data_IF_560336757973
#
_entry.id   IF_560336757973
#
_cell.length_a   1.000
_cell.length_b   1.000
_cell.length_c   1.000
_cell.angle_alpha   90.00
_cell.angle_beta   90.00
_cell.angle_gamma   90.00
#
_symmetry.space_group_name_H-M   'P 1'
#
loop_
_entity.id
_entity.type
_entity.pdbx_description
1 polymer ?
#
# COMPACT_ATOMS: atom_id res chain seq x y z
N UNK A 1 -9.14 -6.46 7.77
CA UNK A 1 -8.07 -6.75 6.77
C UNK A 1 -7.17 -5.85 6.82
N UNK A 2 -5.65 -6.49 6.70
CA UNK A 2 -4.59 -5.34 6.39
C UNK A 2 -4.61 -4.35 5.07
N UNK A 3 -4.40 -3.32 4.90
CA UNK A 3 -4.61 -1.97 3.88
C UNK A 3 -3.53 -1.34 4.74
N UNK A 4 -3.32 -0.40 3.08
CA UNK A 4 -3.18 0.82 2.93
C UNK A 4 -3.67 2.19 2.25
N UNK A 5 -3.59 3.05 2.37
CA UNK A 5 -4.35 4.12 1.55
C UNK A 5 -3.15 4.83 0.67
N UNK A 6 -3.40 4.92 -0.82
CA UNK A 6 -2.65 5.52 -1.42
C UNK A 6 -3.12 6.66 -2.11
N UNK A 7 -2.35 7.85 -2.61
CA UNK A 7 -2.72 8.73 -3.58
C UNK A 7 -1.74 8.87 -4.13
N UNK A 8 -2.22 9.53 -5.75
CA UNK A 8 -1.56 9.31 -6.76
C UNK A 8 -2.22 10.19 -7.76
N UNK A 9 -1.34 11.51 -7.60
CA UNK A 9 -2.03 12.75 -8.01
C UNK A 9 -3.37 13.44 -7.22
N UNK A 10 -4.53 12.91 -7.98
CA UNK A 10 -5.34 13.44 -7.50
C UNK A 10 -6.04 12.19 -7.17
N UNK A 11 -5.77 10.86 -7.73
CA UNK A 11 -6.33 9.66 -7.63
C UNK A 11 -6.50 9.13 -6.48
N UNK A 12 -7.37 8.57 -5.48
CA UNK A 12 -7.41 7.97 -4.17
C UNK A 12 -7.10 6.74 -4.24
N UNK A 13 -6.63 5.18 -3.48
CA UNK A 13 -7.77 4.43 -3.55
C UNK A 13 -6.61 3.75 -2.12
N UNK A 14 -7.43 2.32 -1.68
CA UNK A 14 -7.14 1.56 -0.31
C UNK A 14 -6.34 0.72 -1.22
N UNK A 15 -5.29 -0.29 -1.16
CA UNK A 15 -4.83 -1.64 -1.07
C UNK A 15 -4.64 -2.30 -0.31
N UNK A 16 -4.75 -3.64 -0.41
CA UNK A 16 -4.83 -4.72 0.48
C UNK A 16 -3.55 -5.22 0.15
N UNK A 17 -3.20 -5.92 1.76
CA UNK A 17 -1.89 -6.22 1.81
C UNK A 17 -1.46 -7.55 1.83
N UNK A 18 -2.33 -8.32 2.09
CA UNK A 18 -2.30 -9.60 1.93
C UNK A 18 -3.93 -10.18 1.74
N UNK A 19 -4.30 -10.53 0.61
CA UNK A 19 -3.64 -10.24 -0.69
C UNK A 19 -3.48 -9.28 -1.10
N UNK A 20 -2.64 -8.66 -1.97
CA UNK A 20 -2.10 -7.81 -2.86
C UNK A 20 -3.39 -7.35 -3.65
N UNK A 21 -4.22 -6.29 -3.71
CA UNK A 21 -5.07 -6.17 -4.58
C UNK A 21 -5.77 -4.64 -4.30
N UNK A 22 -6.16 -4.29 -5.50
CA UNK A 22 -6.94 -2.84 -5.05
C UNK A 22 -8.58 -2.82 -4.36
N UNK A 23 -8.91 -2.27 -3.69
CA UNK A 23 -9.88 -2.83 -2.91
C UNK A 23 -10.53 -2.05 -2.88
N UNK A 24 -10.95 -0.19 -2.89
CA UNK A 24 -11.89 0.59 -2.78
C UNK A 24 -11.07 1.91 -3.52
N UNK A 25 -11.46 2.60 -4.13
CA UNK A 25 -11.53 3.69 -5.06
C UNK A 25 -10.53 3.34 -6.56
N UNK A 26 -10.21 4.59 -6.94
CA UNK A 26 -9.97 4.77 -8.43
C UNK A 26 -8.25 4.92 -8.80
N UNK A 27 -7.62 4.49 -9.65
CA UNK A 27 -6.38 4.39 -9.91
C UNK A 27 -6.31 4.40 -11.62
N UNK A 28 -6.23 4.94 -12.12
CA UNK A 28 -5.72 4.79 -13.72
C UNK A 28 -4.67 3.64 -13.93
N UNK A 29 -5.24 2.65 -15.12
CA UNK A 29 -4.56 1.61 -15.49
C UNK A 29 -3.32 1.62 -15.38
N UNK A 30 -2.36 2.62 -15.46
CA UNK A 30 -1.18 2.41 -15.19
C UNK A 30 -0.45 2.59 -14.03
N UNK A 31 -1.31 3.61 -13.28
CA UNK A 31 -1.12 3.55 -11.93
C UNK A 31 -1.17 2.66 -10.94
N UNK A 32 -2.46 1.88 -11.08
CA UNK A 32 -2.41 0.70 -10.80
C UNK A 32 -1.61 -0.14 -10.67
N UNK A 33 -1.12 -0.20 -11.80
CA UNK A 33 0.23 -1.40 -12.19
C UNK A 33 1.32 -1.06 -11.21
N UNK A 34 1.47 -0.13 -11.34
CA UNK A 34 2.63 0.43 -10.89
C UNK A 34 2.58 0.40 -9.28
N UNK A 35 1.50 0.64 -8.44
CA UNK A 35 1.03 0.74 -7.54
C UNK A 35 1.36 -0.80 -6.41
N UNK A 36 0.67 -1.84 -7.90
CA UNK A 36 0.45 -3.27 -7.14
C UNK A 36 1.50 -3.87 -7.14
N UNK A 37 2.53 -3.49 -8.41
CA UNK A 37 4.25 -4.37 -8.45
C UNK A 37 4.98 -3.87 -7.34
N UNK A 38 4.80 -2.22 -6.94
CA UNK A 38 4.97 -2.22 -5.38
C UNK A 38 4.75 -2.34 -4.45
N UNK A 39 3.88 -2.57 -4.07
CA UNK A 39 3.54 -3.16 -3.08
C UNK A 39 3.74 -4.67 -2.90
N UNK A 40 3.57 -5.63 -3.95
CA UNK A 40 4.30 -6.41 -3.74
C UNK A 40 5.27 -7.35 -3.88
N UNK A 41 6.50 -6.10 -3.65
CA UNK A 41 8.00 -6.36 -3.68
C UNK A 41 8.44 -5.63 -2.47
N UNK A 42 7.18 -4.85 -1.83
CA UNK A 42 7.16 -4.31 -0.18
C UNK A 42 6.23 -4.86 0.60
N UNK A 43 5.54 -5.89 0.11
CA UNK A 43 4.82 -6.42 1.35
C UNK A 43 4.99 -6.86 2.39
N UNK A 44 6.03 -7.61 2.39
CA UNK A 44 6.29 -8.33 4.05
C UNK A 44 6.61 -6.65 5.01
N UNK A 45 7.23 -5.86 4.33
CA UNK A 45 7.73 -4.56 4.91
C UNK A 45 6.26 -3.94 5.37
N UNK A 46 5.17 -3.72 4.32
CA UNK A 46 3.73 -2.93 4.87
C UNK A 46 3.47 -3.58 5.39
N UNK A 47 3.18 -5.31 5.53
CA UNK A 47 2.77 -6.52 6.84
C UNK A 47 3.24 -5.91 8.11
N UNK A 48 4.51 -5.57 7.90
CA UNK A 48 4.78 -5.16 9.51
C UNK A 48 4.90 -3.58 9.86
N UNK A 49 4.99 -2.74 8.84
CA UNK A 49 4.08 -1.65 9.25
C UNK A 49 3.00 -1.49 9.60
N UNK A 50 2.24 -2.29 8.95
CA UNK A 50 0.30 -2.64 9.52
C UNK A 50 0.50 -3.22 11.29
N UNK A 51 1.11 -3.97 11.47
CA UNK A 51 1.26 -4.72 12.59
C UNK A 51 1.93 -3.66 14.05
N UNK A 52 2.92 -2.81 13.22
CA UNK A 52 3.21 -1.71 14.25
C UNK A 52 2.10 -0.31 14.44
N UNK A 53 1.90 0.11 13.19
CA UNK A 53 0.44 0.55 13.41
C UNK A 53 -0.61 0.50 14.37
N UNK A 54 -0.73 -0.95 14.25
CA UNK A 54 -2.04 -1.56 15.13
C UNK A 54 -1.14 -1.34 16.80
N UNK A 55 -0.29 -1.59 16.65
CA UNK A 55 0.50 -1.22 18.12
C UNK A 55 0.49 -0.01 18.88
N UNK A 56 0.04 1.31 17.66
CA UNK A 56 0.91 2.59 18.18
C UNK A 56 2.48 2.65 18.34
N UNK A 57 3.04 1.62 17.87
CA UNK A 57 4.48 2.10 17.65
C UNK A 57 5.00 2.63 16.15
N UNK A 58 6.48 3.16 16.25
CA UNK A 58 6.74 3.75 15.47
C UNK A 58 7.02 3.13 14.04
N UNK A 59 6.71 3.56 13.20
CA UNK A 59 6.85 2.48 11.48
C UNK A 59 7.78 2.64 10.92
N UNK A 60 8.50 1.31 10.43
CA UNK A 60 9.48 1.88 9.65
C UNK A 60 9.37 2.18 8.03
N UNK A 61 10.38 2.82 7.74
CA UNK A 61 10.47 3.65 6.48
C UNK A 61 11.08 2.45 5.62
N UNK A 62 9.33 2.50 4.65
CA UNK A 62 10.02 1.42 3.25
C UNK A 62 10.07 2.84 1.81
N UNK A 63 11.31 2.35 1.16
CA UNK A 63 11.40 3.00 -0.22
C UNK A 63 10.63 3.06 -1.17
N UNK A 64 10.43 4.50 -1.09
CA UNK A 64 9.11 5.28 -1.88
C UNK A 64 9.08 4.84 -3.48
N UNK A 65 7.86 4.61 -3.74
CA UNK A 65 7.51 4.74 -5.58
C UNK A 65 8.08 6.21 -5.86
N UNK A 66 8.76 5.13 -7.07
CA UNK A 66 9.43 6.22 -8.02
C UNK A 66 8.37 6.75 -9.38
#
# INVERSE_FOLDING_TARGET
>A
MPHFHVRYGQQKAVIGIDPIALLAGRLSPKARALILEWAALHQAELMADWELARQLAPLNKIDPLE
#
